data_IF_991471409378
#
_entry.id   IF_991471409378
#
_cell.length_a   1.000
_cell.length_b   1.000
_cell.length_c   1.000
_cell.angle_alpha   90.00
_cell.angle_beta   90.00
_cell.angle_gamma   90.00
#
_symmetry.space_group_name_H-M   'P 1'
#
loop_
_entity.id
_entity.type
_entity.pdbx_description
1 polymer ?
#
# COMPACT_ATOMS: atom_id res chain seq x y z
N UNK A 1 -3.21 -22.59 4.39
CA UNK A 1 -2.84 -20.56 4.32
C UNK A 1 -3.74 -20.34 3.65
N UNK A 2 -4.21 -18.46 4.06
CA UNK A 2 -4.12 -17.66 3.33
C UNK A 2 -3.47 -16.72 3.37
N UNK A 3 -3.16 -15.90 2.48
CA UNK A 3 -1.84 -14.58 2.39
C UNK A 3 -3.09 -12.72 2.15
N UNK A 4 -3.08 -12.22 2.92
CA UNK A 4 -3.89 -11.06 2.88
C UNK A 4 -2.72 -9.91 2.07
N UNK A 5 -2.71 -9.18 1.31
CA UNK A 5 -1.57 -7.97 1.11
C UNK A 5 -2.67 -6.46 1.26
N UNK A 6 -2.56 -5.90 1.68
CA UNK A 6 -3.58 -4.61 1.60
C UNK A 6 -2.24 -3.27 1.60
N UNK A 7 -3.14 -1.91 1.37
CA UNK A 7 -2.46 -0.80 1.45
C UNK A 7 -3.68 0.17 1.76
N UNK A 8 -3.25 1.36 1.90
CA UNK A 8 -4.25 2.46 1.68
C UNK A 8 -4.16 4.06 1.15
N UNK A 9 -2.95 3.55 0.19
CA UNK A 9 -2.35 4.32 -0.79
C UNK A 9 -1.39 3.94 -2.30
N UNK A 10 -2.30 4.64 -3.35
CA UNK A 10 -2.47 4.32 -4.78
C UNK A 10 -1.12 3.54 -4.80
N UNK A 11 0.62 4.14 -4.39
CA UNK A 11 1.82 3.21 -5.24
C UNK A 11 1.47 2.18 -4.36
N UNK A 12 1.59 1.99 -3.11
CA UNK A 12 1.49 0.81 -2.32
C UNK A 12 0.36 -0.04 -2.44
N UNK A 13 -0.42 0.04 -3.00
CA UNK A 13 -1.34 -0.51 -3.70
C UNK A 13 -0.75 -1.45 -5.01
N UNK A 14 -0.47 -0.52 -6.12
CA UNK A 14 0.09 -1.11 -7.66
C UNK A 14 1.19 -2.41 -6.80
N UNK A 15 2.23 -1.89 -5.39
CA UNK A 15 3.53 -2.51 -5.27
C UNK A 15 3.07 -4.09 -4.23
N UNK A 16 1.46 -3.85 -3.41
CA UNK A 16 1.55 -5.23 -2.89
C UNK A 16 1.01 -5.84 -3.87
N UNK A 17 0.11 -5.50 -4.49
CA UNK A 17 -0.66 -6.51 -5.88
C UNK A 17 1.04 -6.93 -6.50
N UNK A 18 1.47 -6.44 -7.00
CA UNK A 18 2.38 -7.10 -7.81
C UNK A 18 2.93 -8.16 -7.07
N UNK A 19 3.48 -7.74 -5.69
CA UNK A 19 4.22 -8.89 -4.54
C UNK A 19 2.71 -10.06 -4.37
N UNK A 20 1.69 -10.00 -4.30
CA UNK A 20 0.77 -10.74 -4.29
C UNK A 20 0.56 -11.79 -5.43
N UNK A 21 0.84 -10.82 -6.66
CA UNK A 21 0.61 -11.76 -8.05
C UNK A 21 2.12 -12.48 -8.48
N UNK A 22 3.15 -11.66 -7.98
CA UNK A 22 3.95 -12.64 -7.67
C UNK A 22 4.21 -14.16 -7.41
N UNK A 23 4.08 -13.85 -5.75
CA UNK A 23 3.54 -15.15 -4.84
C UNK A 23 2.90 -16.09 -5.39
N UNK A 24 1.14 -15.67 -5.84
CA UNK A 24 0.75 -16.59 -6.25
C UNK A 24 1.01 -17.41 -7.45
N UNK A 25 1.68 -16.44 -8.73
CA UNK A 25 1.68 -17.23 -9.75
C UNK A 25 2.88 -18.34 -9.93
N UNK A 26 3.74 -18.06 -8.72
CA UNK A 26 5.06 -18.67 -8.39
C UNK A 26 4.48 -19.89 -7.61
N UNK A 27 3.56 -20.14 -6.47
CA UNK A 27 3.33 -20.96 -6.05
C UNK A 27 2.05 -21.54 -6.38
N UNK A 28 1.74 -21.39 -7.75
CA UNK A 28 0.18 -21.82 -7.84
C UNK A 28 -0.94 -21.99 -7.24
N UNK A 29 -1.28 -20.29 -6.66
CA UNK A 29 -2.29 -19.88 -5.92
C UNK A 29 -3.29 -19.19 -6.52
N UNK A 30 -4.40 -19.76 -6.19
CA UNK A 30 -5.55 -18.62 -6.53
C UNK A 30 -5.75 -17.09 -6.15
N UNK A 31 -6.38 -16.21 -7.03
CA UNK A 31 -5.91 -15.08 -6.34
C UNK A 31 -7.74 -14.48 -6.25
N UNK A 32 -7.77 -13.61 -5.62
CA UNK A 32 -8.59 -12.54 -5.59
C UNK A 32 -7.72 -11.04 -5.25
N UNK A 33 -8.43 -9.86 -6.68
CA UNK A 33 -7.71 -8.29 -6.77
C UNK A 33 -8.79 -8.00 -6.24
N UNK A 34 -9.44 -7.20 -5.25
CA UNK A 34 -10.44 -6.52 -4.97
C UNK A 34 -10.17 -5.07 -5.42
N UNK A 35 -10.32 -4.57 -6.67
CA UNK A 35 -10.23 -2.92 -7.19
C UNK A 35 -11.66 -2.11 -6.75
N UNK A 36 -11.63 -0.76 -6.12
CA UNK A 36 -12.65 -0.06 -5.66
C UNK A 36 -13.57 0.34 -7.20
N UNK A 37 -14.51 0.67 -6.86
CA UNK A 37 -15.49 1.32 -7.92
C UNK A 37 -15.88 1.20 -9.38
N UNK A 38 -14.54 0.91 -10.04
CA UNK A 38 -13.98 0.57 -11.71
C UNK A 38 -14.71 -0.60 -12.22
N UNK A 39 -14.71 -1.43 -10.98
CA UNK A 39 -15.11 -3.26 -11.86
C UNK A 39 -14.59 -4.05 -12.93
N UNK A 40 -12.88 -3.31 -12.57
CA UNK A 40 -12.35 -4.11 -12.95
C UNK A 40 -11.77 -5.51 -12.08
N UNK A 41 -11.94 -5.72 -11.20
CA UNK A 41 -11.67 -7.04 -10.69
C UNK A 41 -13.25 -7.55 -10.73
N UNK A 42 -13.37 -8.93 -10.92
CA UNK A 42 -14.65 -9.67 -10.34
C UNK A 42 -15.21 -9.43 -9.49
N UNK A 43 -16.33 -8.84 -9.54
CA UNK A 43 -17.45 -8.47 -8.77
C UNK A 43 -17.33 -9.67 -7.65
N UNK A 44 -17.00 -10.93 -8.11
CA UNK A 44 -17.57 -12.28 -7.15
C UNK A 44 -16.18 -12.50 -6.39
N UNK A 45 -15.21 -11.45 -6.01
CA UNK A 45 -14.60 -11.59 -4.62
C UNK A 45 -15.03 -11.65 -3.46
N UNK A 46 -16.16 -11.22 -3.17
CA UNK A 46 -16.84 -11.54 -2.29
C UNK A 46 -18.05 -12.36 -2.15
N UNK A 47 -18.49 -12.85 -3.07
CA UNK A 47 -19.41 -13.79 -3.34
C UNK A 47 -18.93 -15.06 -3.89
N UNK A 48 -17.32 -15.49 -4.24
CA UNK A 48 -16.77 -16.49 -4.09
C UNK A 48 -15.48 -16.78 -3.05
N UNK A 49 -15.85 -16.13 -2.12
CA UNK A 49 -14.91 -16.10 -0.69
C UNK A 49 -14.03 -17.34 -0.44
N UNK A 50 -14.51 -18.30 -0.88
CA UNK A 50 -14.00 -19.53 -0.50
C UNK A 50 -13.05 -20.44 -1.69
N UNK A 51 -12.72 -19.99 -2.60
CA UNK A 51 -11.83 -20.62 -3.39
C UNK A 51 -10.53 -19.76 -3.80
N UNK A 52 -9.88 -18.60 -3.02
CA UNK A 52 -8.51 -17.77 -3.07
C UNK A 52 -8.09 -18.03 -1.94
N UNK A 53 -6.20 -18.45 -1.97
CA UNK A 53 -5.64 -18.30 -0.98
C UNK A 53 -4.70 -17.54 -1.33
N UNK A 54 -4.62 -16.36 -1.97
CA UNK A 54 -4.00 -14.86 -2.16
C UNK A 54 -4.80 -14.21 -2.27
N UNK A 55 -5.18 -12.98 -1.53
CA UNK A 55 -6.37 -12.12 -1.28
C UNK A 55 -5.36 -10.52 -1.29
N UNK A 56 -5.93 -9.56 -2.34
CA UNK A 56 -5.45 -8.08 -2.16
C UNK A 56 -6.98 -6.73 -2.25
N UNK A 57 -6.22 -6.40 -0.95
CA UNK A 57 -7.39 -4.91 -0.99
C UNK A 57 -6.70 -4.07 -0.95
N UNK A 58 -6.90 -2.72 -1.48
CA UNK A 58 -6.70 -1.20 -1.16
C UNK A 58 -7.13 -0.47 -0.98
N UNK A 59 -7.73 -0.80 0.22
CA UNK A 59 -8.35 -0.36 1.19
C UNK A 59 -8.47 -1.54 2.60
N UNK A 60 -7.15 -1.55 3.28
CA UNK A 60 -7.38 -2.15 4.19
C UNK A 60 -7.73 -2.46 5.80
N UNK A 61 -9.16 -2.52 6.20
CA UNK A 61 -9.53 -2.16 7.19
C UNK A 61 -8.89 -3.65 7.85
N UNK A 62 -9.19 -2.75 9.00
CA UNK A 62 -8.89 -3.75 10.95
C UNK A 62 -9.89 -5.34 10.67
N UNK A 63 -10.70 -5.24 10.19
CA UNK A 63 -11.45 -6.67 9.87
C UNK A 63 -10.80 -7.12 8.60
N UNK A 64 -10.52 -7.36 7.73
CA UNK A 64 -9.70 -7.32 6.35
C UNK A 64 -8.47 -7.99 6.80
N UNK A 65 -7.32 -6.99 8.26
CA UNK A 65 -6.63 -7.18 8.14
C UNK A 65 -6.33 -8.62 9.16
N UNK A 66 -6.94 -8.94 10.00
CA UNK A 66 -7.75 -9.87 10.81
C UNK A 66 -8.14 -10.97 10.45
N UNK A 67 -7.95 -11.51 9.45
CA UNK A 67 -8.72 -12.76 8.91
C UNK A 67 -9.82 -12.27 8.08
N UNK A 68 -10.36 -11.33 7.59
CA UNK A 68 -11.73 -11.24 7.25
C UNK A 68 -11.82 -12.44 5.62
N UNK A 69 -12.92 -11.83 4.90
CA UNK A 69 -13.04 -12.59 3.54
C UNK A 69 -13.37 -13.97 3.86
N UNK A 70 -14.48 -14.53 4.93
CA UNK A 70 -14.47 -15.76 5.38
C UNK A 70 -13.65 -16.38 5.57
N UNK A 71 -12.21 -15.78 6.13
CA UNK A 71 -11.00 -16.72 6.36
C UNK A 71 -10.97 -17.08 7.70
N UNK A 72 -11.98 -16.10 8.95
CA UNK A 72 -12.36 -16.61 10.17
C UNK A 72 -13.26 -17.74 10.53
N UNK A 73 -13.96 -17.31 9.20
CA UNK A 73 -15.08 -18.76 9.81
C UNK A 73 -14.82 -20.14 9.58
N UNK A 74 -13.83 -19.87 7.86
CA UNK A 74 -13.15 -21.40 7.67
C UNK A 74 -11.94 -22.47 8.94
N UNK A 75 -12.03 -21.29 9.94
CA UNK A 75 -10.39 -21.53 10.53
C UNK A 75 -9.54 -21.29 10.14
N UNK A 76 -9.45 -21.09 8.99
CA UNK A 76 -7.87 -21.06 8.20
C UNK A 76 -6.76 -20.09 8.92
N UNK A 77 -5.59 -20.81 8.90
CA UNK A 77 -4.07 -20.03 9.29
C UNK A 77 -4.09 -19.07 7.96
N UNK A 78 -3.69 -17.76 8.48
CA UNK A 78 -3.71 -16.20 7.55
C UNK A 78 -2.53 -15.84 8.00
N UNK A 79 -1.68 -15.26 7.12
CA UNK A 79 -0.99 -13.95 7.20
C UNK A 79 -1.33 -12.75 6.31
N UNK A 80 -1.27 -11.86 7.22
CA UNK A 80 -1.22 -10.40 6.42
C UNK A 80 0.11 -9.30 6.39
N UNK A 81 -0.33 -8.79 4.92
CA UNK A 81 0.92 -7.97 5.02
C UNK A 81 0.19 -6.77 4.51
N UNK A 82 0.42 -5.42 5.36
CA UNK A 82 0.00 -4.49 5.63
C UNK A 82 0.82 -3.58 5.29
N UNK A 83 0.75 -2.68 4.24
CA UNK A 83 1.57 -1.11 3.67
C UNK A 83 1.25 -0.42 4.27
N UNK A 84 2.22 0.46 4.95
CA UNK A 84 2.10 1.73 5.24
C UNK A 84 2.29 2.37 4.79
N UNK A 85 2.56 3.80 5.27
CA UNK A 85 3.27 4.94 4.69
C UNK A 85 3.27 6.49 5.26
N UNK A 86 4.36 6.73 4.81
CA UNK A 86 4.29 8.70 5.84
C UNK A 86 3.71 9.80 5.52
N UNK A 87 2.76 10.30 6.10
CA UNK A 87 1.57 10.82 6.29
C UNK A 87 1.66 11.68 5.39
N UNK A 88 3.09 12.58 5.66
CA UNK A 88 3.64 13.70 5.19
C UNK A 88 3.87 13.29 3.41
N UNK A 89 4.74 12.24 3.57
CA UNK A 89 4.61 11.65 1.94
C UNK A 89 3.44 11.19 1.18
N UNK A 90 1.97 10.83 2.17
CA UNK A 90 0.96 10.21 1.07
C UNK A 90 0.17 12.06 0.94
N UNK A 91 0.13 12.93 1.55
CA UNK A 91 -0.05 14.09 1.43
C UNK A 91 0.19 14.65 0.13
N UNK A 92 2.06 14.76 -0.15
CA UNK A 92 2.53 15.52 -1.30
C UNK A 92 1.89 14.29 -2.78
N UNK A 93 1.83 13.24 -2.12
CA UNK A 93 1.99 12.06 -3.28
C UNK A 93 0.40 12.28 -3.83
N UNK A 94 -0.30 12.64 -2.99
CA UNK A 94 -2.14 12.42 -3.47
C UNK A 94 -2.38 13.59 -3.99
N UNK A 95 -2.18 15.31 -3.41
CA UNK A 95 -1.85 16.30 -4.72
C UNK A 95 -1.68 16.23 -5.45
N UNK A 96 -0.21 15.67 -5.97
CA UNK A 96 0.11 15.47 -7.33
C UNK A 96 -0.59 14.81 -7.89
N UNK A 97 -1.29 13.21 -7.41
CA UNK A 97 -1.64 12.68 -8.05
C UNK A 97 -3.33 13.62 -8.64
N UNK A 98 -3.86 14.11 -7.58
CA UNK A 98 -4.99 14.53 -7.80
C UNK A 98 -5.82 15.40 -8.59
N UNK A 99 -3.94 16.42 -8.65
CA UNK A 99 -3.92 18.09 -9.69
C UNK A 99 -4.02 17.37 -11.06
N UNK A 100 -3.98 16.67 -11.39
CA UNK A 100 -3.24 15.62 -12.94
C UNK A 100 -4.39 14.42 -13.37
N UNK A 101 -4.54 13.90 -12.56
CA UNK A 101 -5.34 12.26 -12.73
C UNK A 101 -7.04 12.70 -12.47
N UNK A 102 -7.77 12.19 -13.72
CA UNK A 102 -8.82 12.18 -13.81
C UNK A 102 -9.73 11.12 -12.81
N UNK A 103 -8.87 10.20 -12.42
CA UNK A 103 -9.39 8.99 -11.75
C UNK A 103 -9.16 9.42 -10.21
N UNK A 104 -9.91 10.55 -9.60
CA UNK A 104 -9.76 11.51 -8.43
C UNK A 104 -11.25 11.57 -7.59
N UNK A 105 -11.30 11.29 -6.46
CA UNK A 105 -13.09 11.72 -5.67
C UNK A 105 -13.08 13.04 -5.90
N UNK A 106 -14.05 13.40 -6.30
CA UNK A 106 -14.92 14.45 -7.03
C UNK A 106 -14.90 15.71 -5.87
N UNK A 107 -14.71 15.23 -4.37
CA UNK A 107 -13.78 16.43 -3.39
C UNK A 107 -12.29 16.87 -3.74
N UNK A 108 -12.33 16.00 -4.24
CA UNK A 108 -10.54 16.69 -4.84
C UNK A 108 -9.85 17.08 -6.16
N UNK A 109 -11.05 17.21 -6.74
CA UNK A 109 -11.40 17.62 -8.32
C UNK A 109 -11.04 19.57 -8.27
N UNK A 110 -11.28 19.91 -7.10
CA UNK A 110 -11.22 21.34 -7.03
C UNK A 110 -9.88 21.57 -6.86
N UNK A 111 -8.74 20.78 -6.76
CA UNK A 111 -7.27 20.91 -6.43
C UNK A 111 -6.35 21.20 -8.05
N UNK A 112 -7.04 21.08 -8.77
CA UNK A 112 -6.72 21.55 -10.28
C UNK A 112 -6.78 22.51 -10.53
N UNK A 113 -8.09 23.63 -9.34
CA UNK A 113 -8.01 25.09 -9.61
C UNK A 113 -7.51 26.10 -8.61
N UNK A 114 -6.53 25.39 -7.88
CA UNK A 114 -6.16 25.87 -6.32
C UNK A 114 -5.04 26.06 -6.26
N UNK A 115 -4.48 27.06 -5.50
CA UNK A 115 -2.83 27.59 -5.27
C UNK A 115 -2.48 26.14 -4.50
N UNK A 116 -1.19 25.66 -4.74
CA UNK A 116 -0.50 24.74 -3.95
C UNK A 116 -0.90 24.65 -2.56
N UNK A 117 -0.89 25.49 -1.75
CA UNK A 117 -0.75 25.55 -0.78
C UNK A 117 -2.35 25.21 0.38
N UNK A 118 -3.38 25.63 -0.95
CA UNK A 118 -4.79 25.00 -0.56
C UNK A 118 -5.05 23.69 -1.12
N UNK A 119 -4.15 23.57 -2.12
CA UNK A 119 -4.26 22.19 -2.56
C UNK A 119 -3.87 21.22 -1.14
N UNK A 120 -2.79 21.28 -0.93
CA UNK A 120 -2.10 20.42 0.09
C UNK A 120 -3.02 20.80 1.51
N UNK A 121 -3.45 21.98 1.75
CA UNK A 121 -4.60 21.90 2.70
C UNK A 121 -5.71 20.86 2.55
N UNK A 122 -6.20 20.88 1.36
CA UNK A 122 -7.50 19.56 1.66
C UNK A 122 -6.49 18.49 0.92
N UNK A 123 -6.00 18.02 0.51
CA UNK A 123 -4.98 16.95 0.68
C UNK A 123 -4.61 16.33 1.90
N UNK A 124 -4.23 17.59 3.40
CA UNK A 124 -4.16 16.88 4.29
C UNK A 124 -5.43 16.79 5.09
N UNK A 125 -5.99 17.75 4.84
CA UNK A 125 -7.34 17.48 5.60
C UNK A 125 -8.22 15.86 5.37
N UNK A 126 -7.83 15.52 3.55
CA UNK A 126 -8.56 14.46 3.33
C UNK A 126 -7.80 13.00 3.98
N UNK A 127 -6.09 12.98 4.01
CA UNK A 127 -5.69 12.07 4.57
C UNK A 127 -5.83 11.69 6.28
N UNK A 128 -5.78 13.12 6.42
CA UNK A 128 -5.95 12.48 8.46
C UNK A 128 -7.65 12.35 8.77
N UNK A 129 -8.46 12.71 7.34
CA UNK A 129 -9.67 11.91 7.86
C UNK A 129 -10.18 10.96 7.26
N UNK A 130 -9.43 10.06 6.08
CA UNK A 130 -10.18 9.00 5.44
C UNK A 130 -9.11 8.02 5.37
N UNK A 131 -7.71 8.30 4.42
CA UNK A 131 -6.51 7.07 4.11
C UNK A 131 -5.47 6.79 5.15
N UNK A 132 -5.40 8.10 5.76
CA UNK A 132 -4.23 7.60 6.93
C UNK A 132 -4.74 7.87 8.30
N UNK A 133 -6.23 7.96 8.36
CA UNK A 133 -7.36 7.37 9.43
C UNK A 133 -7.25 6.36 9.52
N UNK A 134 -7.79 5.80 8.55
CA UNK A 134 -7.98 3.81 8.18
C UNK A 134 -6.69 3.42 8.25
N UNK A 135 -5.62 4.26 7.85
CA UNK A 135 -4.46 3.18 7.87
C UNK A 135 -3.47 3.51 9.42
N UNK A 136 -4.26 4.16 10.34
CA UNK A 136 -3.79 4.34 11.64
C UNK A 136 -4.39 3.29 12.43
N UNK A 137 -5.29 3.32 12.05
CA UNK A 137 -6.21 2.64 12.68
C UNK A 137 -6.52 1.11 12.02
N UNK A 138 -6.16 0.55 11.49
CA UNK A 138 -5.40 -0.73 11.06
C UNK A 138 -3.98 -1.19 11.60
N UNK A 139 -2.94 -0.37 11.50
CA UNK A 139 -1.24 -0.16 11.98
C UNK A 139 -1.90 -0.61 13.26
N UNK A 140 -2.58 0.38 14.46
CA UNK A 140 -2.77 0.12 15.62
C UNK A 140 -3.64 -0.54 16.26
N UNK A 141 -4.70 -1.56 15.34
CA UNK A 141 -5.60 -2.61 15.85
C UNK A 141 -4.75 -3.63 15.37
N UNK A 142 -3.34 -3.71 14.84
CA UNK A 142 -2.97 -4.45 14.01
C UNK A 142 -1.48 -5.17 14.31
N UNK A 143 -0.68 -3.94 15.29
CA UNK A 143 0.50 -3.55 15.35
C UNK A 143 1.04 -4.65 17.26
N UNK A 144 1.65 -5.91 16.70
CA UNK A 144 2.39 -6.60 17.84
C UNK A 144 1.00 -8.20 17.34
N UNK A 145 0.06 -8.37 16.27
CA UNK A 145 -0.34 -9.15 15.54
C UNK A 145 0.10 -10.42 15.38
N UNK A 146 1.03 -11.62 15.79
CA UNK A 146 1.73 -12.28 14.79
C UNK A 146 2.02 -12.95 13.48
N UNK A 147 0.40 -12.73 13.38
CA UNK A 147 -0.24 -12.97 11.91
C UNK A 147 -0.03 -11.61 10.71
N UNK A 148 0.47 -10.46 11.59
CA UNK A 148 0.66 -9.48 10.44
C UNK A 148 1.67 -8.69 10.46
N UNK A 149 1.79 -8.76 9.35
CA UNK A 149 3.09 -7.91 9.10
C UNK A 149 2.91 -6.45 8.19
N UNK A 150 3.52 -5.28 9.61
CA UNK A 150 3.52 -4.06 9.00
C UNK A 150 4.55 -4.01 8.47
N UNK A 151 4.63 -2.93 6.72
CA UNK A 151 5.96 -2.84 6.29
C UNK A 151 5.62 -1.07 6.09
N UNK A 152 7.10 -0.51 6.03
CA UNK A 152 6.96 0.74 5.26
C UNK A 152 6.89 1.04 4.06
N UNK A 153 6.46 1.28 3.05
CA UNK A 153 6.44 1.69 2.31
C UNK A 153 7.88 2.46 1.42
N UNK A 154 8.76 3.35 2.37
CA UNK A 154 9.47 4.08 2.37
C UNK A 154 11.01 2.69 2.54
N UNK A 155 10.70 1.90 3.07
CA UNK A 155 11.92 0.70 3.46
C UNK A 155 12.17 -0.15 2.01
N UNK A 156 11.09 -0.12 1.32
CA UNK A 156 11.18 -0.37 -0.28
C UNK A 156 11.72 0.82 -1.19
N UNK A 157 11.67 2.46 -1.25
CA UNK A 157 11.84 3.03 -1.91
C UNK A 157 13.38 3.23 -2.09
N UNK A 158 13.93 3.26 -0.16
CA UNK A 158 15.11 3.92 0.08
C UNK A 158 16.17 3.54 -0.74
N UNK A 159 16.55 2.54 -1.30
CA UNK A 159 17.65 1.68 -2.27
C UNK A 159 17.32 0.23 -2.84
N UNK A 160 17.98 0.10 -3.61
CA UNK A 160 17.29 -1.30 -4.35
C UNK A 160 17.85 -2.21 -3.39
N UNK A 161 19.11 -2.15 -2.80
CA UNK A 161 19.15 -3.46 -1.54
C UNK A 161 18.17 -3.18 -0.24
N UNK A 162 17.92 -1.94 0.16
CA UNK A 162 16.44 -2.18 0.90
C UNK A 162 15.25 -2.51 0.48
N UNK A 163 14.78 -2.22 -1.23
CA UNK A 163 13.96 -3.29 -1.84
C UNK A 163 14.07 -4.27 -1.81
N UNK A 164 15.08 -5.60 -2.02
CA UNK A 164 15.30 -6.32 -2.02
C UNK A 164 15.28 -7.11 -0.60
N UNK A 165 16.04 -6.69 0.68
CA UNK A 165 15.59 -7.05 1.67
C UNK A 165 14.43 -6.95 2.29
N UNK A 166 13.33 -5.84 1.99
CA UNK A 166 12.20 -6.06 2.82
C UNK A 166 11.36 -6.44 1.64
N UNK A 167 11.17 -6.88 0.19
CA UNK A 167 11.06 -7.30 -0.58
C UNK A 167 11.11 -9.58 0.54
N UNK A 168 12.37 -9.99 0.66
CA UNK A 168 12.60 -11.44 1.05
C UNK A 168 12.16 -11.48 2.73
N UNK A 169 12.03 -9.79 3.72
CA UNK A 169 11.45 -9.82 4.94
C UNK A 169 9.63 -10.67 4.15
N UNK A 170 9.21 -9.92 3.36
CA UNK A 170 7.99 -10.26 2.94
C UNK A 170 7.33 -11.36 2.88
N UNK A 171 8.25 -12.00 2.21
CA UNK A 171 8.06 -13.37 1.69
C UNK A 171 8.06 -14.48 2.38
N UNK A 172 9.38 -14.13 3.45
CA UNK A 172 10.02 -14.88 4.49
C UNK A 172 8.43 -15.24 5.27
N UNK A 173 8.24 -13.55 6.02
CA UNK A 173 6.50 -14.19 6.50
C UNK A 173 5.57 -14.82 5.87
N UNK A 174 5.29 -14.93 4.56
CA UNK A 174 4.48 -15.26 3.91
C UNK A 174 4.41 -16.38 4.06
N UNK A 175 5.54 -17.19 2.91
CA UNK A 175 5.06 -18.59 2.33
C UNK A 175 6.63 -19.09 3.08
N UNK A 176 7.72 -18.16 3.02
CA UNK A 176 9.28 -18.58 3.74
C UNK A 176 9.04 -20.20 4.55
N UNK A 177 8.22 -20.35 5.33
CA UNK A 177 7.93 -21.85 6.01
C UNK A 177 7.37 -23.03 5.20
N UNK A 178 6.81 -22.87 4.15
CA UNK A 178 6.18 -23.96 3.63
C UNK A 178 6.87 -23.76 2.14
N UNK A 179 8.06 -22.90 1.38
CA UNK A 179 8.76 -23.10 0.28
C UNK A 179 9.70 -24.63 0.27
N UNK A 180 9.11 -25.87 -0.43
CA UNK A 180 9.97 -26.71 -1.04
C UNK A 180 11.42 -26.66 -1.42
N UNK A 181 11.95 -25.67 -2.08
CA UNK A 181 13.11 -25.31 -2.51
C UNK A 181 13.87 -23.70 -2.29
N UNK A 182 13.41 -23.60 -0.69
CA UNK A 182 13.55 -22.40 -0.56
C UNK A 182 14.34 -20.92 -1.06
N UNK A 183 15.74 -21.54 -1.55
CA UNK A 183 16.91 -20.57 -2.32
C UNK A 183 16.29 -20.96 -3.52
N UNK A 184 15.93 -21.40 -3.97
CA UNK A 184 15.13 -21.63 -5.65
C UNK A 184 13.74 -20.22 -5.98
N UNK A 185 12.84 -21.09 -4.78
CA UNK A 185 11.81 -20.15 -5.66
C UNK A 185 11.81 -18.53 -4.31
N UNK A 186 12.64 -18.45 -3.31
CA UNK A 186 12.48 -17.37 -2.95
C UNK A 186 13.58 -16.51 -4.13
N UNK A 187 14.47 -16.95 -4.29
CA UNK A 187 15.30 -16.41 -5.39
C UNK A 187 14.70 -15.74 -6.93
N UNK A 188 13.65 -16.80 -7.22
CA UNK A 188 13.11 -16.45 -8.19
C UNK A 188 11.62 -15.06 -8.12
N UNK A 189 11.22 -15.48 -7.20
CA UNK A 189 10.08 -14.37 -6.11
C UNK A 189 10.55 -13.00 -6.35
N UNK A 190 11.60 -13.34 -6.12
CA UNK A 190 12.63 -11.79 -5.92
C UNK A 190 13.14 -11.34 -7.10
N UNK A 191 13.48 -12.08 -8.03
CA UNK A 191 13.89 -11.45 -9.24
C UNK A 191 12.72 -10.61 -9.92
N UNK A 192 11.82 -11.45 -9.80
CA UNK A 192 10.49 -11.13 -10.29
C UNK A 192 9.90 -9.73 -9.60
N UNK A 193 9.93 -9.71 -8.50
CA UNK A 193 9.31 -8.46 -7.94
C UNK A 193 10.62 -7.36 -7.95
N UNK A 194 11.50 -8.02 -8.07
CA UNK A 194 12.77 -6.72 -8.68
C UNK A 194 12.41 -5.53 -9.73
N UNK A 195 11.64 -5.90 -10.77
CA UNK A 195 11.08 -5.24 -11.70
C UNK A 195 10.11 -3.88 -11.30
N UNK A 196 9.98 -3.95 -9.77
CA UNK A 196 8.60 -3.04 -9.65
C UNK A 196 9.87 -1.44 -8.56
N UNK A 197 10.75 -2.39 -9.09
CA UNK A 197 12.23 -1.45 -7.96
C UNK A 197 12.28 -0.08 -9.04
N UNK A 198 11.64 1.08 -8.71
CA UNK A 198 11.67 2.18 -9.25
C UNK A 198 13.37 2.90 -9.21
N UNK A 199 14.00 2.43 -8.42
CA UNK A 199 15.46 3.07 -8.68
C UNK A 199 16.19 2.06 -9.56
N UNK A 200 16.21 1.19 -9.64
CA UNK A 200 16.48 -0.07 -10.23
C UNK A 200 15.86 -0.02 -12.04
N UNK A 201 14.68 0.09 -12.02
CA UNK A 201 14.28 0.19 -13.36
C UNK A 201 13.16 1.78 -13.92
N UNK A 202 13.82 2.42 -13.61
CA UNK A 202 13.19 4.28 -14.05
C UNK A 202 12.23 4.38 -14.92
N UNK A 203 12.41 3.92 -15.96
CA UNK A 203 11.78 3.92 -17.17
C UNK A 203 10.50 3.23 -17.29
N UNK A 204 10.03 2.63 -16.52
CA UNK A 204 8.58 1.62 -15.80
C UNK A 204 8.23 2.75 -15.50
N UNK A 205 8.23 4.44 -15.34
CA UNK A 205 7.08 5.37 -14.56
C UNK A 205 5.81 4.43 -15.05
N UNK A 206 4.96 4.53 -13.99
CA UNK A 206 3.78 4.31 -13.84
C UNK A 206 3.11 5.76 -13.81
N UNK A 207 1.83 5.84 -14.65
CA UNK A 207 1.13 7.12 -14.21
C UNK A 207 0.81 7.87 -13.11
N UNK A 208 1.52 7.03 -12.04
CA UNK A 208 1.30 7.28 -10.41
C UNK A 208 2.41 7.23 -10.13
N UNK A 209 3.75 7.80 -10.43
CA UNK A 209 4.80 8.35 -10.11
C UNK A 209 5.14 9.54 -10.49
N UNK A 210 5.14 10.36 -9.57
CA UNK A 210 5.81 11.79 -9.96
C UNK A 210 6.90 11.71 -10.14
N UNK A 211 6.79 12.89 -10.86
CA UNK A 211 8.32 13.74 -11.21
C UNK A 211 8.99 14.51 -10.07
N UNK A 212 10.23 14.09 -10.00
CA UNK A 212 10.94 14.20 -8.82
C UNK A 212 11.14 16.12 -8.76
N UNK A 213 10.21 17.22 -9.56
CA UNK A 213 11.10 18.56 -9.79
C UNK A 213 9.71 18.88 -9.32
N UNK A 214 8.59 18.05 -9.51
CA UNK A 214 7.09 18.50 -8.91
C UNK A 214 7.33 18.32 -7.30
N UNK A 215 7.79 17.12 -6.92
CA UNK A 215 7.85 16.34 -5.70
C UNK A 215 8.60 17.62 -4.87
N UNK A 216 10.07 18.17 -5.42
CA UNK A 216 10.42 19.19 -4.58
C UNK A 216 9.61 20.32 -4.08
N UNK A 217 9.10 20.84 -5.12
CA UNK A 217 8.03 21.89 -5.17
C UNK A 217 7.11 21.80 -4.02
N UNK A 218 6.51 20.54 -4.23
CA UNK A 218 5.27 20.71 -3.13
C UNK A 218 5.84 20.44 -1.77
N UNK A 219 6.88 19.75 -1.72
CA UNK A 219 7.38 19.19 -0.34
C UNK A 219 8.27 20.56 0.49
N UNK A 220 8.52 21.48 -0.38
CA UNK A 220 8.94 23.06 -0.10
C UNK A 220 7.22 23.03 0.44
N UNK A 221 6.42 23.67 0.03
CA UNK A 221 4.98 23.84 0.07
C UNK A 221 4.17 23.56 0.97
N UNK A 222 4.65 22.26 1.56
CA UNK A 222 3.95 21.76 2.79
C UNK A 222 4.26 22.33 3.94
N UNK A 223 5.64 22.78 3.79
CA UNK A 223 6.18 23.79 5.00
C UNK A 223 5.29 24.91 5.25
N UNK A 224 3.86 25.10 4.67
CA UNK A 224 3.30 26.61 4.64
C UNK A 224 1.90 26.17 4.82
N UNK A 225 1.57 25.25 5.04
CA UNK A 225 0.28 24.38 5.13
C UNK A 225 -0.36 25.13 6.68
N UNK A 226 -1.76 25.12 6.96
CA UNK A 226 -1.91 25.25 8.22
C UNK A 226 -0.90 24.68 9.52
N UNK A 227 -0.53 25.14 10.66
CA UNK A 227 0.35 24.86 11.54
C UNK A 227 -0.28 23.29 12.06
N UNK A 228 -1.68 23.62 12.53
CA UNK A 228 -2.44 22.06 13.37
C UNK A 228 -2.31 21.01 12.24
N UNK A 229 -3.09 20.98 11.10
CA UNK A 229 -2.89 20.27 10.07
C UNK A 229 -1.36 19.54 9.98
N UNK A 230 -0.35 20.62 10.27
CA UNK A 230 0.89 19.91 10.07
C UNK A 230 1.15 19.13 11.50
N UNK A 231 1.16 19.55 12.46
CA UNK A 231 0.81 19.00 13.68
C UNK A 231 0.41 17.41 13.69
N UNK A 232 -0.78 17.60 13.43
CA UNK A 232 -1.54 16.15 13.56
C UNK A 232 -1.15 15.23 12.36
N UNK A 233 -0.32 15.71 11.51
CA UNK A 233 0.47 14.58 10.47
C UNK A 233 1.96 14.16 11.10
N UNK A 234 2.64 15.07 11.70
CA UNK A 234 3.73 14.64 12.06
C UNK A 234 3.63 14.06 13.90
N UNK A 235 2.23 13.99 14.30
CA UNK A 235 1.74 13.25 15.70
C UNK A 235 1.60 11.74 14.65
N UNK A 236 0.69 11.88 13.75
CA UNK A 236 0.66 9.95 12.76
C UNK A 236 1.97 9.82 12.54
N UNK A 237 2.70 10.21 11.91
CA UNK A 237 4.30 9.77 11.89
C UNK A 237 4.95 9.28 12.90
N UNK A 238 5.13 10.23 14.07
CA UNK A 238 5.59 9.92 15.46
C UNK A 238 4.90 8.38 15.52
N UNK A 239 3.68 7.63 15.54
CA UNK A 239 2.67 6.79 15.86
C UNK A 239 2.93 5.68 15.44
N UNK A 240 2.97 6.37 13.68
CA UNK A 240 3.49 4.86 12.46
C UNK A 240 4.94 4.01 13.13
N UNK A 241 5.69 5.46 13.91
CA UNK A 241 7.53 5.20 14.06
C UNK A 241 8.40 5.73 13.04
N UNK A 242 7.72 6.78 12.55
CA UNK A 242 8.59 7.75 11.32
C UNK A 242 9.45 8.32 12.04
#
# INVERSE_FOLDING_TARGET
DSWIFGSHHKTGTELMQSVASVQARELNQSTCFSYGKYGWGPRGCEEHQMDYNTWFHYNLTVGRAQGGFGIKERELEYRTVHIIRDPLAMVVSGYIFHSKSDDTPWELKKERNQSVIDGLTTEANYVLQKTGHEMMHTFSATRGDPRVLNVRFEDFTRSSPSFDATARKLYDFTVGGILEDYSKDMGTMLEKISHQDLLRFPKKKSKHVAKRTDEARVKTALMSIPANLRADLELMRTQLGY
#
